data_IF_058886579875
#
_entry.id   IF_058886579875
#
_cell.length_a   1.000
_cell.length_b   1.000
_cell.length_c   1.000
_cell.angle_alpha   90.00
_cell.angle_beta   90.00
_cell.angle_gamma   90.00
#
_symmetry.space_group_name_H-M   'P 1'
#
loop_
_entity.id
_entity.type
_entity.pdbx_description
1 polymer ?
#
# COMPACT_ATOMS: atom_id res chain seq x y z
N UNK A 1 11.53 -48.40 -31.86
CA UNK A 1 11.86 -46.55 -31.79
C UNK A 1 10.89 -45.79 -30.55
N UNK A 2 9.42 -46.17 -30.13
CA UNK A 2 8.76 -46.09 -29.42
C UNK A 2 9.01 -45.87 -27.42
N UNK A 3 9.88 -46.85 -27.39
CA UNK A 3 10.40 -47.33 -26.18
C UNK A 3 11.69 -46.62 -25.61
N UNK A 4 12.22 -46.22 -26.66
CA UNK A 4 13.12 -45.14 -26.38
C UNK A 4 12.38 -43.89 -25.69
N UNK A 5 11.67 -43.19 -26.85
CA UNK A 5 11.07 -42.50 -26.18
C UNK A 5 10.16 -42.01 -25.29
N UNK A 6 9.61 -43.38 -24.30
CA UNK A 6 8.79 -43.15 -23.23
C UNK A 6 9.97 -43.28 -22.02
N UNK A 7 11.13 -43.80 -22.70
CA UNK A 7 12.25 -43.73 -21.52
C UNK A 7 13.27 -42.51 -21.16
N UNK A 8 13.09 -41.91 -22.58
CA UNK A 8 13.77 -40.29 -22.55
C UNK A 8 12.64 -39.60 -21.24
N UNK A 9 11.49 -39.77 -22.13
CA UNK A 9 10.18 -38.76 -21.09
C UNK A 9 10.55 -38.91 -19.94
N UNK A 10 10.54 -40.21 -19.05
CA UNK A 10 10.83 -40.69 -17.77
C UNK A 10 11.88 -39.54 -17.10
N UNK A 11 13.28 -40.01 -17.96
CA UNK A 11 14.10 -39.85 -17.44
C UNK A 11 14.02 -37.93 -17.36
N UNK A 12 13.93 -37.60 -18.03
CA UNK A 12 13.48 -35.99 -18.32
C UNK A 12 12.34 -35.21 -17.18
N UNK A 13 11.60 -36.29 -16.91
CA UNK A 13 10.63 -35.80 -15.62
C UNK A 13 11.21 -35.84 -14.63
N UNK A 14 12.31 -36.98 -14.27
CA UNK A 14 13.25 -37.29 -13.33
C UNK A 14 13.88 -36.35 -12.52
N UNK A 15 14.56 -35.77 -13.67
CA UNK A 15 15.64 -34.87 -14.02
C UNK A 15 15.23 -33.28 -13.61
N UNK A 16 13.98 -33.02 -14.05
CA UNK A 16 13.19 -31.82 -13.69
C UNK A 16 13.23 -31.85 -12.05
N UNK A 17 11.95 -32.85 -11.74
CA UNK A 17 11.96 -33.16 -10.09
C UNK A 17 12.91 -33.08 -9.54
N UNK A 18 14.46 -33.43 -9.68
CA UNK A 18 15.57 -33.89 -9.13
C UNK A 18 16.61 -31.56 -9.54
N UNK A 19 16.28 -31.02 -10.11
CA UNK A 19 16.78 -29.97 -9.81
C UNK A 19 15.84 -28.94 -9.72
N UNK A 20 14.27 -28.99 -9.68
CA UNK A 20 13.59 -27.76 -9.26
C UNK A 20 13.14 -27.75 -7.85
N UNK A 21 13.38 -28.84 -7.82
CA UNK A 21 12.48 -28.32 -6.24
C UNK A 21 14.31 -28.93 -4.86
N UNK A 22 14.55 -27.91 -3.84
CA UNK A 22 14.90 -28.16 -2.89
C UNK A 22 14.78 -29.23 -1.39
N UNK A 23 14.81 -30.62 -2.53
CA UNK A 23 13.66 -31.49 -1.38
C UNK A 23 14.44 -32.46 -1.39
N UNK A 24 16.25 -32.17 -2.10
CA UNK A 24 16.97 -33.57 -2.33
C UNK A 24 17.81 -34.21 -1.60
N UNK A 25 17.87 -33.66 -0.23
CA UNK A 25 18.57 -33.88 0.78
C UNK A 25 18.86 -34.95 1.62
N UNK A 26 17.45 -35.72 2.04
CA UNK A 26 17.25 -36.44 3.17
C UNK A 26 17.15 -37.72 2.96
N UNK A 27 17.05 -38.10 1.86
CA UNK A 27 16.43 -39.72 1.21
C UNK A 27 17.53 -41.02 0.99
N UNK A 28 18.85 -40.90 1.43
CA UNK A 28 19.67 -41.86 1.47
C UNK A 28 20.23 -42.47 2.63
N UNK A 29 19.41 -42.11 4.19
CA UNK A 29 19.96 -42.88 5.35
C UNK A 29 19.08 -44.13 5.50
N UNK A 30 19.27 -45.19 5.04
CA UNK A 30 19.03 -46.65 5.61
C UNK A 30 18.55 -46.92 7.32
N UNK A 31 17.14 -47.74 6.19
CA UNK A 31 16.13 -48.86 7.06
C UNK A 31 16.85 -49.18 8.09
N UNK A 32 16.03 -48.85 9.31
CA UNK A 32 16.12 -49.77 10.46
C UNK A 32 14.79 -49.26 11.42
N UNK A 33 14.27 -50.99 12.01
CA UNK A 33 13.32 -50.94 12.85
C UNK A 33 12.00 -50.30 13.14
N UNK A 34 11.08 -51.26 13.41
CA UNK A 34 9.33 -50.52 13.21
C UNK A 34 9.47 -50.26 14.99
N UNK A 35 8.85 -49.70 15.33
CA UNK A 35 7.72 -49.00 16.67
C UNK A 35 6.77 -48.31 16.24
N UNK A 36 5.64 -48.59 17.16
CA UNK A 36 4.00 -48.52 16.91
C UNK A 36 3.51 -46.71 16.19
N UNK A 37 2.41 -47.13 15.63
CA UNK A 37 1.27 -45.99 15.35
C UNK A 37 1.33 -44.70 16.62
N UNK A 38 1.70 -43.58 16.91
CA UNK A 38 1.34 -42.12 17.22
C UNK A 38 0.72 -41.87 16.08
N UNK A 39 -0.38 -42.05 15.79
CA UNK A 39 -1.58 -41.09 15.16
C UNK A 39 -2.20 -40.65 16.10
N UNK A 40 -1.59 -39.29 16.13
CA UNK A 40 -2.37 -37.99 16.69
C UNK A 40 -1.34 -36.91 17.21
N UNK A 41 -0.36 -36.75 15.56
CA UNK A 41 0.57 -35.59 16.17
C UNK A 41 0.18 -34.60 15.56
N UNK A 42 -0.66 -33.96 14.90
CA UNK A 42 -1.37 -33.12 14.46
C UNK A 42 -2.48 -32.32 14.68
N UNK A 43 -2.83 -32.32 16.09
CA UNK A 43 -3.82 -31.76 16.96
C UNK A 43 -3.11 -30.44 17.55
N UNK A 44 -1.82 -29.62 17.40
CA UNK A 44 -1.36 -29.00 18.39
C UNK A 44 -0.37 -27.92 17.91
N UNK A 45 -0.71 -26.76 16.95
CA UNK A 45 0.29 -26.16 16.38
C UNK A 45 0.03 -25.04 15.21
N UNK A 46 -1.20 -24.91 15.17
CA UNK A 46 -2.08 -23.43 14.73
C UNK A 46 -2.42 -23.20 15.83
N UNK A 47 -1.55 -22.69 17.48
CA UNK A 47 -1.70 -21.55 17.64
C UNK A 47 -2.06 -20.18 16.74
N UNK A 48 -3.23 -19.88 16.21
CA UNK A 48 -3.33 -18.61 15.27
C UNK A 48 -2.14 -17.50 16.13
N UNK A 49 -1.67 -17.05 15.36
CA UNK A 49 -0.46 -16.34 15.65
C UNK A 49 -1.53 -15.08 16.13
N UNK A 50 -1.51 -14.81 17.45
CA UNK A 50 -2.68 -13.89 18.19
C UNK A 50 -1.62 -12.25 17.77
N UNK A 51 -2.85 -11.72 16.74
CA UNK A 51 -2.51 -10.49 16.58
C UNK A 51 -2.24 -9.59 17.54
N UNK A 52 -1.38 -9.46 18.59
CA UNK A 52 -1.63 -8.82 19.89
C UNK A 52 -2.11 -6.85 19.59
N UNK A 53 -2.06 -6.44 18.19
CA UNK A 53 -2.84 -5.11 17.82
C UNK A 53 -4.07 -5.44 17.36
N UNK A 54 -4.97 -4.39 17.99
CA UNK A 54 -5.98 -3.96 17.08
C UNK A 54 -5.78 -3.46 15.54
N UNK A 55 -6.11 -4.03 14.54
CA UNK A 55 -5.71 -3.40 13.21
C UNK A 55 -6.08 -1.95 13.48
N UNK A 56 -4.99 -1.41 12.93
CA UNK A 56 -4.92 0.45 13.01
C UNK A 56 -4.78 0.16 11.34
N UNK A 57 -6.22 0.85 10.87
CA UNK A 57 -6.66 1.35 9.87
C UNK A 57 -6.46 2.66 9.34
N UNK A 58 -6.15 2.96 8.12
CA UNK A 58 -6.07 4.73 7.89
C UNK A 58 -7.46 5.58 8.46
N UNK A 59 -7.35 6.83 8.72
CA UNK A 59 -8.60 7.30 9.05
C UNK A 59 -8.80 7.92 7.72
N UNK A 60 -9.83 8.73 8.10
CA UNK A 60 -10.95 8.94 6.51
C UNK A 60 -10.08 9.90 6.01
N UNK A 61 -9.78 11.02 6.88
CA UNK A 61 -8.49 11.83 6.04
C UNK A 61 -6.88 11.47 6.60
N UNK A 62 -7.10 10.99 6.01
CA UNK A 62 -5.09 10.42 6.05
C UNK A 62 -4.07 11.01 5.40
N UNK A 63 -3.02 11.59 6.24
CA UNK A 63 -1.98 11.93 6.18
C UNK A 63 -1.02 10.92 5.36
N UNK A 64 0.11 11.22 5.04
CA UNK A 64 1.39 10.49 4.55
C UNK A 64 1.85 10.05 6.05
N UNK A 65 1.91 10.28 6.69
CA UNK A 65 2.86 9.98 7.75
C UNK A 65 1.54 8.74 8.48
N UNK A 66 0.01 9.15 8.34
CA UNK A 66 -0.34 7.85 8.74
C UNK A 66 -0.63 6.41 8.41
N UNK A 67 -0.13 6.32 7.08
CA UNK A 67 0.60 5.26 5.99
C UNK A 67 1.48 4.09 6.83
N UNK A 68 2.83 5.01 8.03
CA UNK A 68 3.72 4.31 8.35
C UNK A 68 3.25 3.57 9.83
N UNK A 69 2.38 4.24 9.61
CA UNK A 69 1.28 3.17 11.17
C UNK A 69 0.29 2.40 10.99
N UNK A 70 0.33 1.70 9.46
CA UNK A 70 -0.79 0.87 9.23
C UNK A 70 -0.40 -0.19 10.17
N UNK A 71 -1.17 -0.89 10.63
CA UNK A 71 -0.31 -2.90 10.83
C UNK A 71 -1.62 -3.38 10.65
N UNK A 72 -1.20 -4.28 9.72
CA UNK A 72 -1.93 -5.80 9.41
C UNK A 72 -1.85 -6.89 10.51
N UNK A 73 -2.85 -7.35 10.12
CA UNK A 73 -2.79 -9.11 11.41
C UNK A 73 -2.40 -10.45 10.46
N UNK A 74 -1.48 -11.01 10.27
CA UNK A 74 -1.11 -11.99 9.89
C UNK A 74 -2.07 -13.00 9.80
N UNK A 75 -2.46 -13.71 8.86
CA UNK A 75 -3.12 -14.96 8.48
C UNK A 75 -2.65 -15.88 7.80
N UNK A 76 -3.30 -16.97 7.65
CA UNK A 76 -3.01 -18.50 7.10
C UNK A 76 -2.58 -18.45 5.73
N UNK A 77 -3.27 -17.27 4.94
CA UNK A 77 -3.04 -16.91 3.61
C UNK A 77 -3.40 -14.92 3.53
N UNK A 78 -1.79 -14.38 3.00
CA UNK A 78 -2.13 -13.55 3.33
C UNK A 78 -1.04 -12.45 1.96
N UNK A 79 -1.12 -11.46 1.70
CA UNK A 79 -0.78 -10.76 0.62
C UNK A 79 0.87 -10.69 1.22
N UNK A 80 2.37 -10.65 0.71
CA UNK A 80 3.42 -11.12 0.72
C UNK A 80 3.90 -9.48 1.41
N UNK A 81 4.77 -9.60 2.57
CA UNK A 81 4.92 -8.34 3.39
C UNK A 81 5.78 -7.19 2.35
N UNK A 82 6.79 -7.43 1.68
CA UNK A 82 7.55 -7.07 0.97
C UNK A 82 6.97 -6.12 -0.42
N UNK A 83 5.76 -6.93 -1.08
CA UNK A 83 4.51 -6.36 -1.94
C UNK A 83 3.46 -5.44 -1.19
N UNK A 84 3.29 -5.75 0.06
CA UNK A 84 1.95 -4.82 0.55
C UNK A 84 3.07 -3.45 1.39
N UNK A 85 4.50 -3.93 1.98
CA UNK A 85 5.42 -2.38 2.04
C UNK A 85 5.60 -1.46 1.10
N UNK A 86 6.03 -2.32 -0.32
CA UNK A 86 6.42 -1.28 -1.25
C UNK A 86 4.90 -0.56 -1.87
N UNK A 87 3.61 -0.90 -2.01
CA UNK A 87 2.16 -0.26 -2.42
C UNK A 87 2.19 0.54 -1.13
N UNK A 88 2.44 0.68 0.57
CA UNK A 88 2.26 1.36 1.46
C UNK A 88 3.23 2.72 0.80
N UNK A 89 4.28 2.61 0.23
CA UNK A 89 5.63 3.30 0.31
C UNK A 89 4.77 4.42 -0.96
N UNK A 90 4.34 3.60 -2.34
CA UNK A 90 4.01 4.10 -3.43
C UNK A 90 3.05 4.72 -2.54
N UNK A 91 1.75 4.47 -2.17
CA UNK A 91 1.01 5.19 -1.74
C UNK A 91 0.62 6.43 -0.55
N UNK A 92 2.32 6.30 0.27
CA UNK A 92 3.18 7.59 1.27
C UNK A 92 3.10 8.76 0.15
N UNK A 93 3.88 8.06 -1.01
CA UNK A 93 4.61 9.10 -1.74
C UNK A 93 3.62 9.84 -2.57
N UNK A 94 2.50 8.83 -3.04
CA UNK A 94 1.31 9.62 -3.88
C UNK A 94 0.65 10.89 -3.19
N UNK A 95 0.21 10.27 -1.51
CA UNK A 95 -0.83 11.28 -0.59
C UNK A 95 0.16 12.26 -0.53
N UNK A 96 1.41 12.20 -0.69
CA UNK A 96 2.71 13.62 -0.39
C UNK A 96 2.59 14.48 -1.80
N UNK A 97 2.49 14.14 -2.67
CA UNK A 97 2.46 14.87 -3.73
C UNK A 97 1.48 15.92 -4.10
N UNK A 98 0.31 14.61 -4.02
CA UNK A 98 -1.03 15.46 -4.07
C UNK A 98 -1.57 16.71 -2.91
N UNK A 99 -1.20 16.31 -1.65
CA UNK A 99 -1.25 17.11 -1.08
C UNK A 99 -0.35 18.51 -0.53
N UNK A 100 0.61 18.51 -1.72
CA UNK A 100 1.25 19.82 -2.29
C UNK A 100 0.73 20.22 -3.25
N UNK A 101 0.18 19.68 -4.07
CA UNK A 101 -0.49 19.92 -5.28
C UNK A 101 -1.82 20.97 -4.54
N UNK A 102 -2.58 20.37 -4.09
CA UNK A 102 -3.91 20.80 -3.24
C UNK A 102 -3.18 22.15 -2.66
N UNK A 103 -2.42 21.98 -1.69
CA UNK A 103 -2.21 23.50 -1.31
C UNK A 103 -1.23 24.63 -1.69
N UNK A 104 -0.86 24.40 -3.31
CA UNK A 104 -0.25 24.89 -4.10
C UNK A 104 -1.19 25.65 -4.89
N UNK A 105 -2.73 24.88 -5.36
CA UNK A 105 -3.67 25.08 -5.73
C UNK A 105 -4.57 26.33 -4.70
N UNK A 106 -4.83 25.80 -3.82
CA UNK A 106 -5.44 26.72 -2.41
C UNK A 106 -4.44 27.87 -2.84
N UNK A 107 -3.04 27.50 -2.38
CA UNK A 107 -2.80 29.44 -2.30
C UNK A 107 -2.46 29.85 -3.56
N UNK A 108 -2.76 29.72 -4.28
CA UNK A 108 -3.08 30.38 -5.75
C UNK A 108 -4.34 30.76 -6.00
N UNK A 109 -5.37 30.29 -5.70
CA UNK A 109 -6.76 30.62 -5.21
C UNK A 109 -7.02 31.56 -4.10
N UNK A 110 -6.47 31.98 -2.95
CA UNK A 110 -5.96 32.82 -2.30
C UNK A 110 -5.55 34.10 -2.73
N UNK A 111 -4.24 33.92 -3.42
CA UNK A 111 -3.71 34.97 -4.20
C UNK A 111 -4.69 35.74 -4.95
N UNK A 112 -5.63 35.12 -5.54
CA UNK A 112 -6.39 35.77 -7.39
C UNK A 112 -7.13 36.18 -6.18
N UNK A 113 -8.02 35.63 -4.92
CA UNK A 113 -9.23 36.63 -4.17
C UNK A 113 -8.66 37.26 -3.83
N UNK A 114 -7.26 37.81 -3.08
CA UNK A 114 -6.64 39.24 -2.73
C UNK A 114 -6.59 39.97 -3.84
N UNK A 115 -6.33 39.43 -5.00
CA UNK A 115 -5.98 40.42 -6.16
C UNK A 115 -7.35 41.13 -6.63
N UNK A 116 -8.16 40.24 -6.60
CA UNK A 116 -9.77 40.60 -6.97
C UNK A 116 -10.51 41.99 -6.13
N UNK A 117 -10.05 41.68 -4.74
CA UNK A 117 -10.51 42.87 -3.63
C UNK A 117 -9.82 43.89 -3.36
N UNK A 118 -8.78 43.69 -3.97
CA UNK A 118 -8.02 44.65 -4.00
C UNK A 118 -8.27 45.50 -5.12
N UNK A 119 -8.58 45.12 -6.38
CA UNK A 119 -8.99 45.61 -7.18
C UNK A 119 -10.47 46.27 -7.31
N UNK A 120 -11.31 45.79 -6.65
CA UNK A 120 -12.63 46.39 -6.51
C UNK A 120 -12.42 47.95 -5.68
N UNK A 121 -11.50 48.02 -4.26
CA UNK A 121 -10.98 48.34 -3.58
C UNK A 121 -10.14 49.84 -4.09
N UNK A 122 -9.43 49.19 -5.22
CA UNK A 122 -9.18 50.45 -5.77
C UNK A 122 -10.37 51.28 -7.09
N UNK A 123 -11.03 50.18 -7.52
CA UNK A 123 -12.07 51.43 -8.40
C UNK A 123 -13.21 51.78 -7.05
N UNK A 124 -13.22 51.30 -6.48
CA UNK A 124 -14.17 52.36 -5.35
C UNK A 124 -13.35 53.45 -4.91
N UNK A 125 -12.09 53.57 -4.60
CA UNK A 125 -11.27 54.41 -4.10
C UNK A 125 -10.71 55.53 -5.31
N UNK A 126 -11.09 55.29 -6.56
CA UNK A 126 -11.21 55.61 -7.79
C UNK A 126 -12.32 56.62 -8.08
N UNK A 127 -13.23 56.34 -7.89
CA UNK A 127 -14.91 56.77 -8.21
C UNK A 127 -14.97 57.68 -7.10
N UNK A 128 -14.32 59.34 -7.51
CA UNK A 128 -14.58 60.58 -6.60
C UNK A 128 -16.41 60.84 -7.42
N UNK A 129 -16.69 61.39 -6.11
CA UNK A 129 -17.81 62.64 -5.80
C UNK A 129 -19.29 62.90 -6.86
N UNK A 130 -20.48 61.73 -7.09
CA UNK A 130 -21.87 62.12 -7.31
C UNK A 130 -22.16 62.65 -5.98
N UNK A 131 -21.39 63.37 -5.08
CA UNK A 131 -21.83 63.74 -3.95
C UNK A 131 -21.37 65.46 -3.36
N UNK A 132 -20.89 65.86 -4.45
CA UNK A 132 -20.33 67.30 -4.05
C UNK A 132 -21.47 68.23 -5.05
N UNK A 133 -22.69 67.61 -5.93
CA UNK A 133 -22.59 68.78 -6.77
C UNK A 133 -24.27 69.08 -6.36
N UNK A 134 -24.60 68.75 -4.99
CA UNK A 134 -26.04 69.14 -4.73
C UNK A 134 -26.44 70.06 -3.64
N UNK A 135 -24.77 70.61 -2.90
CA UNK A 135 -25.31 71.33 -2.07
C UNK A 135 -24.55 72.89 -2.15
N UNK A 136 -24.83 73.11 -3.31
CA UNK A 136 -24.76 74.88 -4.23
C UNK A 136 -25.66 75.14 -4.94
N UNK A 137 -26.90 75.02 -4.19
CA UNK A 137 -28.50 75.62 -4.85
C UNK A 137 -28.90 75.66 -3.93
N UNK A 138 -28.54 77.01 -2.86
CA UNK A 138 -30.09 77.27 -1.95
C UNK A 138 -29.52 78.81 -2.27
#
# INVERSE_FOLDING_TARGET
>A
MSFFLVFLAIVLIGATALIGTDLGAGMLRRKRTRAPRARDGFKDGFDEPVASLPPVLLPADAKPADVDHVRFALGLRGYRMDQVDQVLDDLRDQLAARNAEIEGLREQLRARAEQLTAAEQIAAQLAPGEQTAAEDRT
#
